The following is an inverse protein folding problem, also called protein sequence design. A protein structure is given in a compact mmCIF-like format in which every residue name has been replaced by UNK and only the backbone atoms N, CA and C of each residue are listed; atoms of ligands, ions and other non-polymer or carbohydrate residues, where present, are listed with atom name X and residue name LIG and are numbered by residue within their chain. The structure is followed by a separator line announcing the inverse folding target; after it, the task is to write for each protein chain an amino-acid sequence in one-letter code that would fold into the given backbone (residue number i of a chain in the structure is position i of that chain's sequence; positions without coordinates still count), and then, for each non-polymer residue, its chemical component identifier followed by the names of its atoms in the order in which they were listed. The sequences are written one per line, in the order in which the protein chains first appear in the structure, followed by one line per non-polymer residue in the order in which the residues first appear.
data_IF_163308189015
#
_entry.id   IF_163308189015
#
_cell.length_a   1.000
_cell.length_b   1.000
_cell.length_c   1.000
_cell.angle_alpha   90.00
_cell.angle_beta   90.00
_cell.angle_gamma   90.00
#
_symmetry.space_group_name_H-M   'P 1'
#
loop_
_entity.id
_entity.type
_entity.pdbx_description
1 polymer ?
#
# COMPACT_ATOMS: atom_id res chain seq x y z
N UNK A 1 -4.43 -4.29 -17.54
CA UNK A 1 -5.20 -4.09 -16.01
C UNK A 1 -4.33 -3.31 -15.22
N UNK A 2 -5.47 -2.50 -14.48
CA UNK A 2 -4.76 -1.42 -13.34
C UNK A 2 -4.31 -2.64 -12.45
N UNK A 3 -3.22 -1.88 -11.60
CA UNK A 3 -2.46 -2.42 -10.19
C UNK A 3 -4.10 -2.56 -9.33
N UNK A 4 -4.85 -0.84 -9.18
CA UNK A 4 -6.07 -1.75 -8.32
C UNK A 4 -7.39 -2.06 -9.28
N UNK A 5 -7.29 -2.66 -10.32
CA UNK A 5 -7.83 -3.82 -10.53
C UNK A 5 -7.21 -5.28 -9.94
N UNK A 6 -5.89 -5.49 -10.15
CA UNK A 6 -5.58 -6.88 -10.13
C UNK A 6 -5.37 -6.61 -8.52
N UNK A 7 -4.69 -5.88 -8.00
CA UNK A 7 -4.96 -5.56 -5.93
C UNK A 7 -6.62 -6.14 -5.83
N UNK A 8 -7.81 -5.69 -6.44
CA UNK A 8 -8.78 -5.60 -6.39
C UNK A 8 -9.79 -7.36 -6.42
N UNK A 9 -8.77 -7.58 -7.28
CA UNK A 9 -9.36 -9.18 -7.85
C UNK A 9 -8.40 -10.34 -7.01
N UNK A 10 -6.96 -9.61 -6.67
CA UNK A 10 -6.32 -10.74 -5.47
C UNK A 10 -6.12 -11.10 -3.95
N UNK A 11 -6.63 -9.60 -3.60
CA UNK A 11 -6.86 -9.30 -2.22
C UNK A 11 -8.17 -8.53 -2.04
N UNK A 12 -9.16 -9.38 -1.78
CA UNK A 12 -10.05 -8.94 -1.47
C UNK A 12 -10.53 -8.30 -0.36
N UNK A 13 -9.90 -8.75 0.93
CA UNK A 13 -9.52 -7.49 2.09
C UNK A 13 -8.97 -6.11 1.94
N UNK A 14 -8.46 -5.91 0.47
CA UNK A 14 -7.73 -4.76 0.70
C UNK A 14 -8.16 -3.87 -0.83
N UNK A 15 -9.29 -2.88 -0.05
CA UNK A 15 -10.16 -1.67 -1.02
C UNK A 15 -8.76 -1.03 -1.85
N UNK A 16 -9.05 -0.82 -2.95
CA UNK A 16 -8.05 0.05 -4.00
C UNK A 16 -8.79 0.91 -4.05
N UNK A 17 -8.63 2.57 -4.55
CA UNK A 17 -8.93 3.28 -5.11
C UNK A 17 -8.36 3.97 -5.70
N UNK A 18 -8.05 4.28 -6.98
CA UNK A 18 -7.37 5.39 -7.52
C UNK A 18 -8.56 6.37 -7.32
N UNK A 19 -7.89 7.28 -6.70
CA UNK A 19 -8.06 9.05 -6.66
C UNK A 19 -7.25 9.54 -7.97
N UNK A 20 -8.58 10.53 -8.56
CA UNK A 20 -8.59 11.42 -9.53
C UNK A 20 -7.12 12.43 -9.14
N UNK A 21 -6.46 13.17 -9.97
CA UNK A 21 -5.53 13.75 -10.07
C UNK A 21 -5.71 15.23 -9.12
N UNK A 22 -5.15 15.11 -8.14
CA UNK A 22 -5.43 16.29 -7.03
C UNK A 22 -5.13 17.87 -7.84
N UNK A 23 -6.18 18.74 -7.87
CA UNK A 23 -5.84 20.06 -8.47
C UNK A 23 -4.72 20.49 -7.72
N UNK A 24 -3.66 20.94 -8.60
CA UNK A 24 -2.14 21.18 -8.33
C UNK A 24 -1.21 20.69 -8.51
N UNK A 25 -1.15 19.11 -8.63
CA UNK A 25 -0.17 18.44 -8.60
C UNK A 25 0.03 17.38 -9.78
N UNK A 26 -1.48 17.39 -10.56
CA UNK A 26 -1.56 16.54 -11.95
C UNK A 26 -1.29 14.96 -11.88
N UNK A 27 -1.12 14.50 -10.67
CA UNK A 27 -0.65 13.46 -10.35
C UNK A 27 -1.68 12.24 -10.03
N UNK A 28 -2.14 11.24 -10.56
CA UNK A 28 -3.07 10.42 -9.82
C UNK A 28 -2.28 9.62 -9.09
N UNK A 29 -3.64 9.12 -7.52
CA UNK A 29 -3.04 8.84 -6.70
C UNK A 29 -3.73 7.62 -6.00
N UNK A 30 -3.11 6.45 -6.40
CA UNK A 30 -3.90 5.39 -5.52
C UNK A 30 -4.31 4.96 -4.38
N UNK A 31 -5.06 5.41 -3.73
CA UNK A 31 -5.50 4.76 -2.07
C UNK A 31 -5.65 3.54 -1.96
N UNK A 32 -4.77 2.88 -0.92
CA UNK A 32 -5.29 1.78 -0.42
C UNK A 32 -5.81 1.51 1.03
N UNK A 33 -6.87 1.27 1.19
CA UNK A 33 -7.57 0.80 2.06
C UNK A 33 -7.07 -0.50 3.06
N UNK A 34 -6.45 -0.47 4.26
CA UNK A 34 -5.69 -1.67 4.88
C UNK A 34 -6.73 -1.19 6.20
N UNK A 35 -7.61 -2.96 6.94
CA UNK A 35 -8.25 -2.48 8.17
C UNK A 35 -7.29 -3.00 9.06
N UNK A 36 -6.77 -2.28 10.00
CA UNK A 36 -5.79 -2.25 10.96
C UNK A 36 -4.30 -2.98 10.71
N UNK A 37 -4.31 -2.78 9.39
CA UNK A 37 -2.60 -3.69 9.45
C UNK A 37 -1.90 -2.75 7.98
N UNK A 38 -2.10 -1.45 7.84
CA UNK A 38 -1.63 -0.69 7.20
C UNK A 38 0.29 0.09 7.66
N UNK A 39 -0.16 -0.25 8.98
CA UNK A 39 1.08 0.18 8.80
C UNK A 39 2.38 -0.78 8.41
N UNK A 40 2.10 -2.21 9.36
CA UNK A 40 2.56 -3.44 8.75
C UNK A 40 3.11 -3.90 7.53
N UNK A 41 1.48 -2.92 6.72
CA UNK A 41 2.08 -3.54 5.10
C UNK A 41 2.63 -2.39 4.33
N UNK A 42 3.09 -1.08 5.32
CA UNK A 42 3.79 -0.13 4.70
C UNK A 42 5.18 -0.63 4.73
N UNK A 43 5.35 -1.11 6.09
CA UNK A 43 7.01 -1.85 6.71
C UNK A 43 7.29 -2.48 5.67
N UNK A 44 6.29 -3.52 5.33
CA UNK A 44 6.79 -4.90 4.48
C UNK A 44 7.32 -4.39 3.63
N UNK A 45 6.50 -3.64 2.72
CA UNK A 45 7.06 -2.79 1.27
C UNK A 45 7.74 -1.78 1.02
N UNK A 46 8.17 -1.17 2.30
CA UNK A 46 9.63 -0.53 2.40
C UNK A 46 10.96 -1.60 2.49
N UNK A 47 10.40 -2.91 2.81
CA UNK A 47 11.39 -3.71 3.39
C UNK A 47 11.55 -4.99 2.23
N UNK A 48 10.72 -4.63 1.10
CA UNK A 48 10.23 -5.40 0.04
C UNK A 48 11.68 -5.45 -0.94
N UNK A 49 11.76 -6.81 -1.84
CA UNK A 49 12.46 -5.92 -3.42
C UNK A 49 11.73 -6.49 -4.20
N UNK A 50 11.49 -5.18 -4.64
CA UNK A 50 11.96 -3.78 -4.59
C UNK A 50 11.07 -3.29 -3.62
N UNK A 51 11.53 -2.14 -2.98
CA UNK A 51 11.18 -1.19 -2.19
C UNK A 51 10.19 -0.08 -2.90
N UNK A 52 8.95 -0.22 -2.10
CA UNK A 52 8.05 0.33 -2.40
C UNK A 52 7.73 1.78 -1.62
N UNK A 53 7.83 2.82 -1.65
CA UNK A 53 7.62 3.79 -1.11
C UNK A 53 5.46 4.38 -1.14
N UNK A 54 5.71 3.78 0.07
CA UNK A 54 3.58 4.63 0.29
C UNK A 54 3.82 5.50 1.03
N UNK A 55 3.44 6.63 0.39
CA UNK A 55 2.73 7.82 1.45
C UNK A 55 1.74 7.55 2.82
N UNK A 56 2.63 7.47 3.88
CA UNK A 56 1.56 7.06 5.17
C UNK A 56 1.24 8.52 5.92
N UNK A 57 0.83 9.72 4.66
CA UNK A 57 -0.22 10.82 5.15
C UNK A 57 -1.05 10.51 6.09
N UNK A 58 -2.25 9.48 5.45
CA UNK A 58 -3.50 8.70 5.82
C UNK A 58 -3.40 7.60 6.50
N UNK A 59 -2.19 7.00 7.32
CA UNK A 59 -2.14 5.77 8.12
C UNK A 59 -2.80 5.42 9.12
N UNK A 60 -3.57 6.88 9.68
CA UNK A 60 -3.89 7.17 10.74
C UNK A 60 -5.76 6.47 10.30
N UNK A 61 -6.30 6.87 9.55
CA UNK A 61 -7.52 6.54 8.91
C UNK A 61 -6.91 5.34 8.21
N UNK A 62 -6.15 4.10 8.18
CA UNK A 62 -5.92 3.10 7.69
C UNK A 62 -5.69 3.33 6.23
N UNK A 63 -5.49 4.53 5.47
CA UNK A 63 -5.04 4.16 4.04
C UNK A 63 -3.73 4.94 3.72
N UNK A 64 -3.07 3.97 2.84
CA UNK A 64 -1.78 3.79 1.82
C UNK A 64 -2.39 4.96 0.78
N UNK A 65 -1.09 5.85 0.18
CA UNK A 65 -1.33 6.53 -0.93
C UNK A 65 -0.19 6.04 -1.59
N UNK A 66 -0.49 5.50 -2.98
CA UNK A 66 0.77 5.07 -3.84
C UNK A 66 0.75 6.49 -4.88
N UNK A 67 1.86 6.92 -5.43
CA UNK A 67 1.99 7.64 -6.88
C UNK A 67 2.27 6.62 -7.76
N UNK A 68 1.30 5.85 -8.54
CA UNK A 68 1.67 5.29 -9.72
C UNK A 68 2.09 6.18 -10.62
N UNK A 69 2.95 6.97 -10.89
CA UNK A 69 3.50 7.68 -12.02
C UNK A 69 5.25 7.58 -11.25
N UNK A 70 5.73 7.17 -10.24
CA UNK A 70 6.56 7.06 -9.80
C UNK A 70 7.01 5.43 -9.83
N UNK A 71 6.20 4.54 -10.20
CA UNK A 71 5.99 2.94 -10.25
C UNK A 71 6.11 3.26 -11.40
N UNK A 72 7.06 2.41 -12.46
CA UNK A 72 7.18 2.59 -14.03
C UNK A 72 5.63 1.25 -14.25
N UNK A 73 5.48 1.29 -15.58
CA UNK A 73 4.67 0.57 -15.96
C UNK A 73 4.80 -1.22 -16.08
N UNK A 74 6.43 -0.88 -16.31
CA UNK A 74 6.89 -2.40 -16.24
C UNK A 74 7.22 -3.01 -15.04
N UNK A 75 6.97 -2.35 -14.23
CA UNK A 75 7.03 -2.95 -12.51
C UNK A 75 5.33 -2.77 -11.38
N UNK A 76 4.37 -2.56 -12.38
CA UNK A 76 3.13 -2.71 -12.67
C UNK A 76 3.05 -4.19 -11.52
N UNK A 77 3.62 -5.39 -12.22
CA UNK A 77 3.45 -6.28 -12.23
C UNK A 77 4.23 -6.94 -10.75
N UNK A 78 5.53 -6.45 -10.72
CA UNK A 78 6.15 -6.60 -9.70
C UNK A 78 6.09 -6.07 -8.48
N UNK A 79 5.30 -4.41 -8.20
CA UNK A 79 4.24 -3.93 -7.39
C UNK A 79 3.05 -4.66 -6.72
N UNK A 80 2.40 -5.34 -7.35
CA UNK A 80 0.92 -6.47 -7.25
C UNK A 80 1.39 -7.13 -6.51
N UNK A 81 3.04 -7.98 -7.12
CA UNK A 81 3.56 -9.02 -6.35
C UNK A 81 3.72 -9.06 -4.90
N UNK A 82 4.38 -7.43 -4.75
CA UNK A 82 5.52 -7.35 -3.54
C UNK A 82 4.18 -7.08 -2.48
N UNK A 83 3.11 -6.24 -2.92
CA UNK A 83 1.84 -6.33 -2.40
C UNK A 83 1.19 -7.25 -1.65
N UNK A 84 1.19 -8.15 -2.86
CA UNK A 84 0.23 -9.74 -2.72
C UNK A 84 1.13 -10.27 -1.67
N UNK A 85 2.41 -10.62 -1.51
CA UNK A 85 3.62 -11.15 -0.24
C UNK A 85 3.50 -10.15 0.82
N UNK A 86 3.58 -9.01 0.97
CA UNK A 86 3.19 -8.48 1.91
C UNK A 86 1.84 -8.43 2.78
N UNK A 87 1.13 -8.94 1.98
CA UNK A 87 -0.83 -8.95 2.44
C UNK A 87 -0.80 -10.52 2.94
N UNK A 88 -0.11 -11.36 2.16
CA UNK A 88 0.43 -13.03 2.79
C UNK A 88 1.22 -12.87 3.98
N UNK A 89 2.59 -12.14 4.31
CA UNK A 89 2.87 -12.21 5.29
C UNK A 89 2.74 -11.02 6.49
N UNK A 90 1.25 -10.62 6.42
CA UNK A 90 0.26 -9.50 7.35
C UNK A 90 0.11 -10.86 8.64
N UNK A 91 0.62 -10.73 9.81
CA UNK A 91 -0.46 -11.75 10.62
C UNK A 91 -1.47 -11.41 10.58
N UNK A 92 -2.41 -12.39 11.10
CA UNK A 92 -3.82 -12.10 11.43
C UNK A 92 -3.90 -10.92 12.69
N UNK A 93 -5.03 -9.85 12.43
CA UNK A 93 -4.87 -8.86 12.69
C UNK A 93 -4.66 -9.63 14.70
N UNK A 94 -3.98 -9.65 15.30
CA UNK A 94 -3.20 -9.15 16.66
C UNK A 94 -3.35 -7.99 17.33
N UNK A 95 -4.43 -7.37 18.42
CA UNK A 95 -4.28 -6.22 18.71
C UNK A 95 -3.32 -5.65 19.41
N UNK A 96 -2.16 -4.67 19.35
CA UNK A 96 -1.09 -4.43 20.62
C UNK A 96 0.31 -4.63 19.65
N UNK A 97 1.16 -4.03 18.99
CA UNK A 97 2.33 -3.88 19.27
C UNK A 97 3.04 -2.26 19.54
N UNK A 98 2.62 -1.98 20.83
CA UNK A 98 3.30 -0.40 21.19
C UNK A 98 4.61 0.00 20.71
N UNK A 99 5.24 1.27 20.01
CA UNK A 99 6.59 1.46 19.59
C UNK A 99 7.41 0.93 20.47
N UNK A 100 8.48 0.57 19.75
CA UNK A 100 9.64 0.91 20.83
C UNK A 100 10.34 1.79 21.09
N UNK A 101 10.57 2.00 22.75
CA UNK A 101 11.15 3.02 23.38
C UNK A 101 12.50 3.54 22.93
N UNK A 102 13.17 4.48 22.67
CA UNK A 102 14.19 5.38 22.22
C UNK A 102 15.00 4.89 23.44
N UNK A 103 16.74 4.53 23.13
CA UNK A 103 17.36 4.28 23.89
C UNK A 103 17.66 5.26 25.35
#
# INVERSE_FOLDING_TARGET
VTIAAALSAAAPRLQTRLEPETPGTGVPTLALHVAGAADALSRALQHGDPPVHLGEGRLDAGILTLNPQTVREDDDTTLVRCLLAACASLPPASPTTAPPPPP
#
